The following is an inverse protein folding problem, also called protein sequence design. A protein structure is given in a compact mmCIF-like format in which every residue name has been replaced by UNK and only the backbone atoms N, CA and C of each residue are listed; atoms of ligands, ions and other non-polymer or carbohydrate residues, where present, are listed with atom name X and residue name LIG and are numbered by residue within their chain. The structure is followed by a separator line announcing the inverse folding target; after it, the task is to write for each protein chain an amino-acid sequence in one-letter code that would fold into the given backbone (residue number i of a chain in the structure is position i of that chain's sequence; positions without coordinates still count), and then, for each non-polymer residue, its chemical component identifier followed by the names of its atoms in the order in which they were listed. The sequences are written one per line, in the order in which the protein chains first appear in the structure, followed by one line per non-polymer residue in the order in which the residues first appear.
data_IF_187575596467
#
_entry.id   IF_187575596467
#
_cell.length_a   1.000
_cell.length_b   1.000
_cell.length_c   1.000
_cell.angle_alpha   90.00
_cell.angle_beta   90.00
_cell.angle_gamma   90.00
#
_symmetry.space_group_name_H-M   'P 1'
#
loop_
_entity.id
_entity.type
_entity.pdbx_description
1 polymer ?
#
# COMPACT_ATOMS: atom_id res chain seq x y z
N UNK A 1 10.06 2.80 0.21
CA UNK A 1 11.81 3.00 0.35
C UNK A 1 12.77 1.77 0.71
N UNK A 2 12.44 0.83 2.01
CA UNK A 2 13.13 -0.36 2.66
C UNK A 2 13.09 -1.44 1.65
N UNK A 3 11.79 -1.78 0.76
CA UNK A 3 11.64 -2.79 -0.29
C UNK A 3 12.30 -2.32 -1.24
N UNK A 4 12.59 -1.29 -1.87
CA UNK A 4 13.32 -0.62 -3.07
C UNK A 4 14.94 -0.46 -2.60
N UNK A 5 15.13 -0.56 -1.60
CA UNK A 5 16.86 -0.87 -1.12
C UNK A 5 17.27 -1.98 -1.46
N UNK A 6 16.02 -2.82 -1.00
CA UNK A 6 16.11 -4.43 -1.01
C UNK A 6 16.14 -5.26 -2.45
N UNK A 7 15.50 -4.78 -3.08
CA UNK A 7 15.37 -4.79 -4.59
C UNK A 7 16.86 -4.20 -5.41
N UNK A 8 17.36 -3.29 -5.41
CA UNK A 8 18.50 -2.88 -5.49
C UNK A 8 19.66 -4.03 -5.03
N UNK A 9 19.31 -4.31 -4.01
CA UNK A 9 20.76 -4.11 -3.60
C UNK A 9 20.66 -5.90 -3.65
N UNK A 10 19.80 -7.02 -3.38
CA UNK A 10 19.81 -8.09 -3.39
C UNK A 10 19.45 -9.06 -4.40
N UNK A 11 18.62 -8.34 -5.16
CA UNK A 11 18.39 -8.57 -6.48
C UNK A 11 18.90 -7.57 -7.75
N UNK A 12 19.80 -6.61 -7.92
CA UNK A 12 20.01 -5.86 -8.79
C UNK A 12 18.88 -5.33 -9.62
N UNK A 13 17.48 -5.23 -9.11
CA UNK A 13 17.08 -4.51 -9.98
C UNK A 13 16.66 -2.84 -9.28
N UNK A 14 16.30 -2.54 -10.67
CA UNK A 14 16.11 -1.09 -10.82
C UNK A 14 15.01 -1.10 -9.99
N UNK A 15 14.30 -0.22 -9.28
CA UNK A 15 12.89 0.47 -9.67
C UNK A 15 13.14 2.04 -9.43
N UNK A 16 11.74 2.58 -9.57
CA UNK A 16 11.47 3.84 -9.22
C UNK A 16 10.23 3.64 -7.96
N UNK A 17 10.15 4.52 -7.07
CA UNK A 17 9.33 4.56 -5.78
C UNK A 17 8.71 5.87 -6.25
N UNK A 18 7.44 6.45 -5.85
CA UNK A 18 6.59 7.06 -5.52
C UNK A 18 5.53 6.84 -4.28
N UNK A 19 5.33 8.20 -3.95
CA UNK A 19 4.22 7.99 -3.02
C UNK A 19 3.04 8.17 -3.86
N UNK A 20 1.59 7.47 -3.42
CA UNK A 20 0.27 8.00 -4.11
C UNK A 20 -0.39 8.57 -2.40
N UNK A 21 -0.94 9.51 -3.23
CA UNK A 21 -2.03 10.57 -2.21
C UNK A 21 -3.57 9.74 -2.64
N UNK A 22 -3.99 9.06 -1.81
CA UNK A 22 -5.35 8.35 -2.12
C UNK A 22 -6.41 9.38 -1.51
N UNK A 23 -6.24 10.88 -1.53
CA UNK A 23 -7.09 11.65 -0.50
C UNK A 23 -8.23 12.37 -1.27
N UNK A 24 -8.23 11.97 -2.66
CA UNK A 24 -9.30 12.75 -3.58
C UNK A 24 -9.92 11.21 -4.26
N UNK A 25 -9.52 9.77 -3.57
CA UNK A 25 -10.13 9.05 -3.68
C UNK A 25 -10.62 7.90 -2.88
N UNK A 26 -10.67 8.15 -1.61
CA UNK A 26 -11.06 8.24 -0.60
C UNK A 26 -12.86 8.27 -0.41
N UNK A 27 -13.39 7.01 -0.19
CA UNK A 27 -14.95 6.81 0.39
C UNK A 27 -15.70 7.89 1.22
N UNK A 28 -14.68 7.94 2.32
CA UNK A 28 -15.04 8.65 3.33
C UNK A 28 -14.82 10.61 3.51
N UNK A 29 -14.76 10.57 1.72
CA UNK A 29 -14.42 12.08 2.14
C UNK A 29 -15.72 13.38 2.97
N UNK A 30 -17.09 12.71 2.60
CA UNK A 30 -18.28 13.62 3.29
C UNK A 30 -18.08 13.63 4.83
N UNK A 31 -17.26 12.72 5.05
CA UNK A 31 -17.20 12.31 6.53
C UNK A 31 -15.79 12.77 7.26
N UNK A 32 -14.73 12.73 6.16
CA UNK A 32 -13.23 13.27 7.15
C UNK A 32 -12.99 13.95 5.49
N UNK A 33 -12.89 15.50 5.80
CA UNK A 33 -12.59 16.57 5.07
C UNK A 33 -11.07 15.90 4.36
N UNK A 34 -10.57 16.23 2.97
CA UNK A 34 -9.14 16.28 2.90
C UNK A 34 -8.65 17.97 3.53
N UNK A 35 -7.35 17.23 3.89
CA UNK A 35 -6.00 17.83 4.38
C UNK A 35 -6.07 18.99 3.61
N UNK A 36 -5.64 20.51 3.61
CA UNK A 36 -5.30 20.98 2.73
C UNK A 36 -3.46 20.77 2.39
N UNK A 37 -2.54 20.07 2.89
CA UNK A 37 -1.52 19.46 2.33
C UNK A 37 -2.13 18.06 2.13
N UNK A 38 -2.02 18.62 0.09
CA UNK A 38 -2.22 17.21 -0.31
C UNK A 38 -0.84 17.58 -1.51
N UNK A 39 -0.06 16.18 -1.32
CA UNK A 39 0.78 16.22 -2.31
C UNK A 39 0.13 15.50 -3.87
N UNK A 40 0.87 15.86 -4.74
CA UNK A 40 0.65 15.49 -5.94
C UNK A 40 1.01 13.93 -6.36
N UNK A 41 0.33 13.26 -6.83
CA UNK A 41 1.19 11.38 -7.32
C UNK A 41 1.72 11.98 -8.41
N UNK A 42 3.14 11.79 -8.47
CA UNK A 42 3.67 11.93 -9.44
C UNK A 42 4.27 10.55 -10.01
N UNK A 43 3.87 9.89 -10.83
CA UNK A 43 4.45 8.16 -11.46
C UNK A 43 6.01 8.82 -12.38
N UNK A 44 7.58 7.98 -11.58
CA UNK A 44 8.79 8.53 -11.87
C UNK A 44 8.73 8.60 -13.53
N UNK A 45 7.90 7.94 -14.30
CA UNK A 45 8.10 7.18 -15.68
C UNK A 45 6.57 7.19 -16.59
N UNK A 46 6.19 7.19 -17.20
CA UNK A 46 5.02 6.76 -17.86
C UNK A 46 4.54 5.47 -17.52
N UNK A 47 3.01 5.50 -17.07
CA UNK A 47 2.52 3.57 -16.77
C UNK A 47 2.45 2.99 -17.90
N UNK A 48 2.18 3.72 -19.47
CA UNK A 48 1.71 2.97 -19.89
C UNK A 48 1.97 1.36 -20.43
N UNK A 49 3.52 1.23 -20.31
CA UNK A 49 4.48 0.05 -20.04
C UNK A 49 5.12 -0.61 -19.02
N UNK A 50 4.95 0.40 -17.97
CA UNK A 50 4.99 -0.29 -16.66
C UNK A 50 4.17 -1.31 -16.24
N UNK A 51 5.27 -2.03 -15.46
CA UNK A 51 3.89 -3.08 -13.68
C UNK A 51 4.38 -1.91 -12.71
N UNK A 52 2.95 -1.60 -12.06
CA UNK A 52 3.02 -0.95 -10.57
C UNK A 52 2.90 -1.95 -9.61
N UNK A 53 3.87 -2.00 -8.94
CA UNK A 53 3.51 -2.88 -7.32
C UNK A 53 3.23 -1.40 -6.11
N UNK A 54 1.92 -1.96 -6.19
CA UNK A 54 1.40 -0.51 -4.85
C UNK A 54 1.83 -1.89 -4.01
N UNK A 55 1.99 -0.88 -2.99
CA UNK A 55 3.03 -1.59 -1.76
C UNK A 55 2.19 -1.05 -0.24
N UNK A 56 1.79 -1.59 0.64
CA UNK A 56 0.92 -1.48 2.16
C UNK A 56 1.11 -2.07 2.98
N UNK A 57 1.47 -1.43 4.14
CA UNK A 57 1.58 -2.11 5.69
C UNK A 57 0.70 -3.41 5.59
N UNK A 58 -0.68 -2.70 5.91
CA UNK A 58 -1.93 -3.82 6.17
C UNK A 58 -2.66 -3.74 5.40
N UNK A 59 -3.24 -4.83 5.22
CA UNK A 59 -4.83 -4.63 4.46
C UNK A 59 -5.84 -5.53 4.66
N UNK A 60 -6.53 -4.46 5.12
CA UNK A 60 -8.11 -4.86 5.70
C UNK A 60 -9.37 -4.57 4.59
N UNK A 61 -10.13 -3.66 4.73
CA UNK A 61 -11.17 -4.13 3.78
C UNK A 61 -11.17 -3.94 2.43
N UNK A 62 -10.08 -3.02 1.40
CA UNK A 62 -9.40 -3.33 0.54
C UNK A 62 -9.32 -1.70 0.29
N UNK A 63 -10.38 -0.75 0.76
CA UNK A 63 -10.38 0.54 0.36
C UNK A 63 -9.60 1.49 -0.27
N UNK A 64 -7.88 1.86 0.66
CA UNK A 64 -6.64 2.51 0.63
C UNK A 64 -6.47 1.96 -0.79
N UNK A 65 -6.17 0.51 -1.18
CA UNK A 65 -5.76 0.07 -2.26
C UNK A 65 -6.69 0.53 -3.40
N UNK A 66 -8.11 0.63 -3.35
CA UNK A 66 -9.22 0.64 -4.48
C UNK A 66 -8.79 2.34 -4.71
N UNK A 67 -8.27 2.79 -3.75
CA UNK A 67 -8.66 4.59 -4.11
C UNK A 67 -6.87 4.47 -4.74
N UNK A 68 -5.73 3.87 -4.30
CA UNK A 68 -5.08 3.97 -5.28
C UNK A 68 -4.84 3.33 -6.37
N UNK A 69 -5.79 2.58 -6.90
CA UNK A 69 -5.72 2.34 -8.15
C UNK A 69 -6.43 2.79 -8.84
N UNK A 70 -7.19 3.83 -8.50
CA UNK A 70 -8.04 4.81 -9.22
C UNK A 70 -7.12 6.36 -8.89
N UNK A 71 -6.06 6.42 -8.13
CA UNK A 71 -5.29 7.35 -8.68
C UNK A 71 -4.24 7.29 -10.18
N UNK A 72 -3.83 5.25 -9.33
CA UNK A 72 -2.73 4.70 -10.67
C UNK A 72 -3.31 5.17 -12.13
N UNK A 73 -4.64 4.71 -12.12
CA UNK A 73 -6.06 4.49 -13.56
C UNK A 73 -5.67 6.07 -13.46
N UNK A 74 -5.73 7.34 -13.27
CA UNK A 74 -6.07 8.90 -13.71
C UNK A 74 -4.55 9.11 -14.01
N UNK A 75 -3.77 8.72 -13.78
CA UNK A 75 -2.39 8.96 -14.21
C UNK A 75 -1.76 8.42 -15.33
N UNK A 76 -2.34 7.23 -15.66
CA UNK A 76 -2.57 6.55 -17.10
C UNK A 76 -2.97 5.46 -17.08
N UNK A 77 -2.30 4.07 -17.73
CA UNK A 77 -2.58 3.01 -18.12
C UNK A 77 -1.79 2.21 -18.31
N UNK A 78 -1.71 1.54 -16.61
CA UNK A 78 -0.35 0.79 -16.88
C UNK A 78 -0.29 -1.07 -17.34
N UNK A 79 0.51 -1.37 -17.97
CA UNK A 79 0.36 -2.37 -18.32
C UNK A 79 0.03 -4.05 -17.43
N UNK A 80 0.10 -3.62 -16.30
CA UNK A 80 0.30 -4.69 -15.15
C UNK A 80 0.22 -3.65 -13.72
N UNK A 81 -0.96 -3.83 -12.78
CA UNK A 81 -0.78 -3.27 -11.34
C UNK A 81 -0.99 -4.92 -10.27
N UNK A 82 -0.12 -4.72 -9.33
CA UNK A 82 -0.21 -5.67 -8.37
C UNK A 82 -0.17 -5.15 -7.20
N UNK A 83 -0.79 -5.72 -6.02
CA UNK A 83 -0.69 -5.46 -4.56
C UNK A 83 0.45 -6.33 -3.80
N UNK A 84 1.66 -5.63 -3.16
CA UNK A 84 2.21 -6.74 -2.16
C UNK A 84 1.96 -5.81 -0.70
N UNK A 85 1.85 -6.84 0.22
CA UNK A 85 1.69 -6.08 1.99
C UNK A 85 2.21 -6.71 2.96
N UNK A 86 2.66 -6.09 3.75
CA UNK A 86 3.24 -6.93 5.04
C UNK A 86 2.37 -8.09 5.55
N UNK A 87 1.26 -7.29 5.95
CA UNK A 87 -0.37 -8.13 6.93
C UNK A 87 -0.89 -8.15 6.04
N UNK A 88 -1.42 -9.66 5.84
CA UNK A 88 -2.75 -9.58 5.08
C UNK A 88 -3.73 -10.07 6.67
N UNK A 89 -4.70 -9.00 6.96
CA UNK A 89 -5.76 -9.08 7.88
C UNK A 89 -6.82 -10.12 7.92
N UNK A 90 -7.29 -10.26 6.88
CA UNK A 90 -8.79 -10.32 6.16
C UNK A 90 -9.73 -9.46 6.20
N UNK A 91 -10.99 -10.13 6.49
CA UNK A 91 -12.22 -8.94 6.67
C UNK A 91 -12.47 -8.10 5.47
N UNK A 92 -12.64 -8.69 3.72
CA UNK A 92 -12.22 -7.86 2.76
C UNK A 92 -13.71 -6.99 2.54
N UNK A 93 -13.73 -6.04 2.42
CA UNK A 93 -15.23 -5.88 1.28
C UNK A 93 -15.15 -5.28 0.24
N UNK A 94 -13.95 -5.62 -0.30
CA UNK A 94 -13.67 -5.49 -1.95
C UNK A 94 -13.17 -6.69 -2.25
N UNK A 95 -13.16 -6.98 -3.33
CA UNK A 95 -12.42 -8.26 -4.34
C UNK A 95 -11.29 -7.71 -4.45
N UNK A 96 -10.58 -7.28 -3.31
CA UNK A 96 -8.97 -7.05 -3.41
C UNK A 96 -8.20 -8.54 -2.64
N UNK A 97 -7.15 -8.93 -3.55
CA UNK A 97 -6.45 -9.58 -3.23
C UNK A 97 -5.01 -9.56 -3.67
N UNK A 98 -4.12 -9.38 -2.36
CA UNK A 98 -2.58 -9.12 -2.68
C UNK A 98 -1.63 -10.03 -3.24
N UNK A 99 -1.11 -9.41 -4.21
CA UNK A 99 -0.12 -10.53 -5.25
C UNK A 99 1.13 -11.12 -4.39
N UNK A 100 1.42 -10.73 -2.95
CA UNK A 100 2.31 -10.38 -2.38
C UNK A 100 1.85 -10.40 -0.92
N UNK A 101 2.23 -11.14 -0.24
CA UNK A 101 2.22 -10.59 1.09
C UNK A 101 3.26 -11.71 2.20
N UNK A 102 3.28 -11.01 3.27
CA UNK A 102 4.51 -11.10 4.25
C UNK A 102 3.96 -12.24 5.10
N UNK A 103 2.94 -11.84 6.17
CA UNK A 103 2.24 -13.08 6.63
C UNK A 103 0.47 -12.78 6.78
N UNK A 104 0.02 -13.53 7.12
CA UNK A 104 -1.90 -13.59 7.22
C UNK A 104 -1.89 -14.16 8.87
N UNK A 105 -2.76 -12.82 9.21
CA UNK A 105 -3.67 -13.29 10.69
C UNK A 105 -4.68 -12.86 10.64
N UNK A 106 -5.55 -13.60 10.67
CA UNK A 106 -6.83 -13.69 10.64
C UNK A 106 -7.34 -12.84 12.08
N UNK A 107 -7.72 -11.85 11.94
CA UNK A 107 -7.95 -11.09 13.06
C UNK A 107 -9.54 -10.34 12.77
N UNK A 108 -10.67 -10.08 14.25
CA UNK A 108 -11.44 -9.68 13.84
C UNK A 108 -11.83 -8.38 13.46
N UNK A 109 -13.14 -7.72 13.11
CA UNK A 109 -13.65 -6.35 12.48
C UNK A 109 -12.60 -5.06 13.94
N UNK A 110 -12.66 -5.49 15.08
CA UNK A 110 -12.70 -3.99 16.23
C UNK A 110 -11.05 -4.34 16.28
N UNK A 111 -10.54 -5.46 16.15
CA UNK A 111 -8.59 -5.81 16.33
C UNK A 111 -7.89 -4.64 15.42
N UNK A 112 -7.05 -3.69 16.17
CA UNK A 112 -6.12 -2.88 15.47
C UNK A 112 -4.94 -3.75 15.20
N UNK A 113 -4.29 -3.57 13.87
CA UNK A 113 -3.06 -4.19 13.68
C UNK A 113 -2.15 -3.31 13.06
N UNK A 114 -1.21 -3.08 13.81
CA UNK A 114 0.07 -1.90 13.73
C UNK A 114 1.29 -2.49 13.09
N UNK A 115 1.69 -2.09 12.29
CA UNK A 115 3.22 -2.48 11.88
C UNK A 115 4.15 -1.36 12.59
N UNK A 116 4.98 -2.16 13.25
CA UNK A 116 6.33 -0.47 13.36
C UNK A 116 7.55 -1.13 12.62
N UNK A 117 7.91 -0.47 11.95
CA UNK A 117 8.98 -0.76 10.58
C UNK A 117 10.23 -0.26 11.45
N UNK A 118 11.05 -0.25 11.39
CA UNK A 118 12.45 0.40 11.75
C UNK A 118 13.79 -0.01 10.58
N UNK A 119 13.75 1.19 9.23
CA UNK A 119 14.54 0.25 8.55
C UNK A 119 16.22 0.27 8.66
N UNK A 120 16.43 1.10 9.82
CA UNK A 120 17.66 1.20 10.19
C UNK A 120 18.25 -0.25 10.87
N UNK A 121 17.20 -0.69 11.80
CA UNK A 121 17.16 -1.60 13.09
C UNK A 121 15.97 -2.20 12.40
N UNK A 122 15.89 -3.41 11.01
CA UNK A 122 15.29 -4.40 11.06
C UNK A 122 14.58 -5.17 11.75
N UNK A 123 15.48 -5.62 12.68
CA UNK A 123 15.07 -6.87 13.76
C UNK A 123 14.18 -6.42 14.81
N UNK A 124 14.31 -5.32 14.78
CA UNK A 124 13.28 -4.68 16.29
C UNK A 124 11.94 -4.38 15.49
N UNK A 125 11.68 -4.65 14.02
CA UNK A 125 10.20 -4.17 13.57
C UNK A 125 9.30 -5.42 13.89
N UNK A 126 8.26 -4.89 14.45
CA UNK A 126 7.42 -5.79 14.83
C UNK A 126 5.81 -5.52 14.63
N UNK A 127 4.80 -6.40 14.74
CA UNK A 127 3.67 -6.33 14.32
C UNK A 127 2.55 -6.72 15.64
N UNK A 128 2.39 -5.49 15.94
CA UNK A 128 0.76 -5.95 17.25
C UNK A 128 -0.96 -5.84 17.02
N UNK A 129 -1.42 -6.72 17.40
CA UNK A 129 -2.71 -7.24 17.30
C UNK A 129 -3.29 -6.40 18.68
N UNK A 130 -3.83 -5.22 18.81
CA UNK A 130 -4.48 -4.79 19.30
C UNK A 130 -5.91 -5.11 19.96
N UNK A 131 -6.55 -5.91 20.86
CA UNK A 131 -8.05 -5.70 21.07
C UNK A 131 -8.45 -4.77 21.39
N UNK A 132 -9.82 -4.06 20.95
CA UNK A 132 -10.79 -3.21 21.28
C UNK A 132 -10.51 -2.63 22.73
#
# INVERSE_FOLDING_TARGET
ELLQSQLLTTHNLKSHSATIDISFHRDDIGVNPISKEVESTSLVQNPEESTIILVDDVIFSGRSVRAALSEVHALGRPRKVELAVLVDRGNRRLPIEPNYRGISEITTIDEKVEAHLFPKNPEKSHIDILSP
#
